data_IF_279787485586
#
_entry.id   IF_279787485586
#
_cell.length_a   1.000
_cell.length_b   1.000
_cell.length_c   1.000
_cell.angle_alpha   90.00
_cell.angle_beta   90.00
_cell.angle_gamma   90.00
#
_symmetry.space_group_name_H-M   'P 1'
#
loop_
_entity.id
_entity.type
_entity.pdbx_description
1 polymer ?
#
# COMPACT_ATOMS: atom_id res chain seq x y z
N UNK A 1 -50.35 -16.26 30.79
CA UNK A 1 -49.17 -16.34 30.35
C UNK A 1 -48.55 -15.86 32.05
N UNK A 2 -47.39 -16.89 31.86
CA UNK A 2 -46.66 -16.08 33.19
C UNK A 2 -45.49 -15.59 32.47
N UNK A 3 -45.19 -13.67 32.63
CA UNK A 3 -44.23 -13.15 32.08
C UNK A 3 -42.90 -13.75 32.29
N UNK A 4 -42.27 -13.73 31.12
CA UNK A 4 -41.07 -14.05 31.29
C UNK A 4 -39.67 -13.35 31.79
N UNK A 5 -39.04 -13.19 32.65
CA UNK A 5 -38.07 -12.73 33.36
C UNK A 5 -37.28 -11.83 32.93
N UNK A 6 -37.24 -10.43 32.95
CA UNK A 6 -35.95 -9.88 32.20
C UNK A 6 -35.04 -9.93 32.97
N UNK A 7 -33.49 -10.01 32.02
CA UNK A 7 -32.40 -10.57 32.67
C UNK A 7 -32.23 -8.96 33.14
N UNK A 8 -30.75 -9.34 34.36
CA UNK A 8 -30.53 -8.51 35.33
C UNK A 8 -29.49 -7.16 34.48
N UNK A 9 -28.83 -7.75 33.01
CA UNK A 9 -28.24 -7.56 31.77
C UNK A 9 -28.52 -6.77 30.99
N UNK A 10 -29.75 -6.70 30.76
CA UNK A 10 -30.64 -6.56 29.84
C UNK A 10 -30.35 -4.83 29.04
N UNK A 11 -29.33 -3.68 29.39
CA UNK A 11 -29.28 -2.85 28.27
C UNK A 11 -28.27 -3.46 27.69
N UNK A 12 -26.78 -4.12 28.31
CA UNK A 12 -25.43 -4.87 27.75
C UNK A 12 -26.11 -6.23 26.67
N UNK A 13 -27.10 -6.97 26.79
CA UNK A 13 -27.73 -7.68 26.12
C UNK A 13 -28.91 -6.82 24.89
N UNK A 14 -29.27 -6.15 24.92
CA UNK A 14 -29.83 -5.07 23.98
C UNK A 14 -28.45 -3.90 23.07
N UNK A 15 -27.64 -3.46 23.58
CA UNK A 15 -26.33 -3.29 23.39
C UNK A 15 -25.78 -4.16 22.54
N UNK A 16 -25.30 -5.74 22.97
CA UNK A 16 -25.06 -6.34 22.06
C UNK A 16 -25.64 -7.15 20.98
N UNK A 17 -27.16 -6.69 20.83
CA UNK A 17 -27.96 -7.38 19.94
C UNK A 17 -28.09 -5.71 19.08
N UNK A 18 -27.99 -4.40 18.98
CA UNK A 18 -27.98 -3.88 18.32
C UNK A 18 -26.35 -3.79 17.23
N UNK A 19 -25.62 -4.00 17.89
CA UNK A 19 -23.93 -3.84 17.33
C UNK A 19 -24.05 -5.45 16.29
N UNK A 20 -24.85 -6.41 16.19
CA UNK A 20 -25.19 -7.17 15.37
C UNK A 20 -25.55 -6.51 13.53
N UNK A 21 -26.53 -5.64 13.96
CA UNK A 21 -27.48 -5.08 12.53
C UNK A 21 -28.05 -6.10 12.01
N UNK A 22 -28.99 -6.73 13.09
CA UNK A 22 -29.93 -7.82 12.33
C UNK A 22 -31.24 -7.65 12.70
N UNK A 23 -31.51 -6.82 13.75
CA UNK A 23 -33.08 -6.25 13.63
C UNK A 23 -33.56 -5.21 12.53
N UNK A 24 -34.68 -5.75 12.27
CA UNK A 24 -35.08 -5.14 11.11
C UNK A 24 -34.40 -5.22 9.52
N UNK A 25 -33.22 -5.50 9.54
CA UNK A 25 -32.38 -6.17 8.25
C UNK A 25 -33.67 -6.97 7.67
N UNK A 26 -33.15 -6.90 5.92
CA UNK A 26 -34.17 -8.23 5.17
C UNK A 26 -33.34 -9.27 5.73
N UNK A 27 -34.14 -10.27 5.31
CA UNK A 27 -34.03 -11.75 5.51
C UNK A 27 -32.57 -12.41 4.63
N UNK A 28 -31.81 -12.56 5.03
CA UNK A 28 -30.47 -13.26 4.50
C UNK A 28 -30.66 -14.69 3.85
N UNK A 29 -30.02 -15.42 2.91
CA UNK A 29 -29.99 -16.68 2.65
C UNK A 29 -29.43 -17.75 2.91
N UNK A 30 -28.25 -17.27 3.84
CA UNK A 30 -27.79 -18.24 4.78
C UNK A 30 -28.75 -18.64 5.85
N UNK A 31 -29.13 -17.10 6.15
CA UNK A 31 -29.89 -17.81 7.65
C UNK A 31 -30.98 -18.73 7.18
N UNK A 32 -31.68 -18.05 6.42
CA UNK A 32 -33.08 -19.05 5.76
C UNK A 32 -32.73 -20.28 5.52
N UNK A 33 -31.71 -20.46 5.08
CA UNK A 33 -30.64 -22.24 4.40
C UNK A 33 -31.13 -23.01 6.07
N UNK A 34 -30.72 -22.36 6.99
CA UNK A 34 -30.10 -22.95 8.58
C UNK A 34 -31.62 -23.21 8.90
N UNK A 35 -32.43 -22.09 9.08
CA UNK A 35 -34.17 -22.40 9.81
C UNK A 35 -34.86 -23.81 8.60
N UNK A 36 -34.69 -23.30 7.29
CA UNK A 36 -35.44 -24.42 6.62
C UNK A 36 -34.98 -25.75 6.70
N UNK A 37 -33.63 -25.60 6.78
CA UNK A 37 -32.58 -27.07 6.85
C UNK A 37 -33.27 -27.95 8.54
N UNK A 38 -33.46 -26.71 9.73
CA UNK A 38 -33.62 -26.86 10.78
C UNK A 38 -35.33 -27.34 10.52
N UNK A 39 -36.00 -27.18 10.51
CA UNK A 39 -37.52 -27.60 9.59
C UNK A 39 -37.79 -29.40 9.56
N UNK A 40 -36.87 -29.24 8.42
CA UNK A 40 -36.55 -30.34 7.70
C UNK A 40 -36.02 -31.45 8.61
N UNK A 41 -34.92 -31.50 9.10
CA UNK A 41 -34.23 -32.34 10.20
C UNK A 41 -35.15 -32.71 11.23
N UNK A 42 -35.70 -31.90 12.12
CA UNK A 42 -36.93 -31.92 13.18
C UNK A 42 -38.19 -32.53 12.78
N UNK A 43 -38.74 -32.37 10.97
CA UNK A 43 -39.56 -32.35 11.10
C UNK A 43 -40.86 -32.07 11.25
N UNK A 44 -40.84 -30.63 11.40
CA UNK A 44 -41.69 -29.81 12.40
C UNK A 44 -42.16 -28.62 11.12
N UNK A 45 -43.24 -28.48 11.46
CA UNK A 45 -44.17 -27.53 10.26
C UNK A 45 -43.33 -25.73 10.49
N UNK A 46 -42.69 -25.23 11.86
CA UNK A 46 -42.40 -23.74 11.95
C UNK A 46 -41.05 -24.12 12.32
N UNK A 47 -40.19 -23.69 11.94
CA UNK A 47 -38.78 -23.11 12.81
C UNK A 47 -38.18 -21.56 12.64
N UNK A 48 -37.93 -20.89 13.66
CA UNK A 48 -37.36 -19.64 13.51
C UNK A 48 -36.12 -19.50 13.80
N UNK A 49 -35.59 -18.37 13.79
CA UNK A 49 -34.61 -17.52 14.28
C UNK A 49 -35.11 -16.04 14.74
N UNK A 50 -35.40 -16.17 16.27
CA UNK A 50 -35.65 -14.94 16.45
C UNK A 50 -34.91 -13.89 17.63
N UNK A 51 -34.78 -12.67 17.08
CA UNK A 51 -34.48 -12.09 18.18
C UNK A 51 -35.04 -10.82 19.23
N UNK A 52 -35.06 -11.07 20.34
CA UNK A 52 -35.25 -10.28 21.39
C UNK A 52 -35.34 -8.80 21.26
N UNK A 53 -35.75 -8.01 21.26
CA UNK A 53 -35.74 -6.33 20.92
C UNK A 53 -36.35 -6.31 22.80
N UNK A 54 -36.26 -4.87 22.85
CA UNK A 54 -37.01 -3.95 24.27
C UNK A 54 -38.41 -4.50 24.53
N UNK A 55 -39.36 -4.47 23.18
CA UNK A 55 -40.53 -4.80 23.25
C UNK A 55 -41.24 -5.06 22.32
N UNK A 56 -40.51 -6.10 21.38
CA UNK A 56 -40.52 -6.84 20.28
C UNK A 56 -39.65 -8.19 20.33
N UNK A 57 -39.79 -9.20 19.48
CA UNK A 57 -39.60 -10.11 19.04
C UNK A 57 -39.41 -10.15 17.58
N UNK A 58 -38.48 -9.94 17.19
CA UNK A 58 -38.10 -9.84 15.36
C UNK A 58 -37.69 -11.51 15.03
N UNK A 59 -38.26 -11.98 14.10
CA UNK A 59 -38.20 -12.94 13.19
C UNK A 59 -37.52 -13.03 12.04
N UNK A 60 -35.85 -12.86 11.96
CA UNK A 60 -34.65 -12.91 10.88
C UNK A 60 -34.71 -13.46 9.89
N UNK A 61 -35.13 -15.09 10.51
CA UNK A 61 -35.65 -16.14 9.32
C UNK A 61 -36.73 -16.67 9.74
N UNK A 62 -37.30 -17.71 8.96
CA UNK A 62 -38.88 -18.24 9.54
C UNK A 62 -39.33 -19.08 8.55
N UNK A 63 -39.99 -20.11 8.63
CA UNK A 63 -40.43 -21.11 8.05
C UNK A 63 -42.18 -21.89 8.68
N UNK A 64 -42.96 -21.25 7.97
CA UNK A 64 -44.27 -22.16 8.79
C UNK A 64 -45.18 -20.59 9.21
N UNK A 65 -44.69 -19.78 9.40
CA UNK A 65 -45.51 -18.70 10.45
C UNK A 65 -46.32 -18.86 9.71
N UNK A 66 -47.51 -18.13 10.35
CA UNK A 66 -49.29 -17.59 9.29
C UNK A 66 -48.56 -16.26 8.50
N UNK A 67 -49.14 -16.09 7.52
CA UNK A 67 -48.81 -15.24 6.84
C UNK A 67 -48.77 -14.04 6.81
N UNK A 68 -49.58 -12.92 7.95
CA UNK A 68 -49.31 -12.18 8.57
C UNK A 68 -48.22 -11.70 9.24
N UNK A 69 -47.85 -12.42 10.06
CA UNK A 69 -46.69 -12.46 10.88
C UNK A 69 -45.64 -12.81 10.11
N UNK A 70 -45.24 -13.59 8.95
CA UNK A 70 -44.53 -14.11 7.94
C UNK A 70 -44.32 -12.63 7.32
N UNK A 71 -44.93 -11.90 6.69
CA UNK A 71 -45.03 -10.31 6.36
C UNK A 71 -44.52 -9.55 7.42
N UNK A 72 -45.10 -9.32 8.60
CA UNK A 72 -44.16 -8.32 9.59
C UNK A 72 -43.20 -8.25 10.27
N UNK A 73 -42.62 -10.16 10.43
CA UNK A 73 -41.90 -10.24 11.07
C UNK A 73 -41.39 -9.68 12.38
N UNK A 74 -42.42 -9.58 12.84
CA UNK A 74 -42.46 -8.72 14.28
C UNK A 74 -43.47 -9.37 15.35
N UNK A 75 -43.32 -9.34 16.25
CA UNK A 75 -44.44 -9.71 17.34
C UNK A 75 -43.85 -9.66 18.65
N UNK A 76 -45.30 -9.03 19.59
CA UNK A 76 -45.31 -8.57 21.11
C UNK A 76 -44.45 -9.56 21.98
N UNK A 77 -43.27 -9.02 22.71
CA UNK A 77 -42.49 -9.29 23.45
C UNK A 77 -42.69 -9.77 24.77
N UNK A 78 -43.86 -9.46 25.26
CA UNK A 78 -45.00 -9.62 26.45
C UNK A 78 -45.30 -11.14 26.48
N UNK A 79 -45.67 -11.80 25.32
CA UNK A 79 -46.55 -12.78 24.92
C UNK A 79 -45.68 -13.77 24.17
N UNK A 80 -44.68 -13.14 24.03
CA UNK A 80 -43.29 -14.23 23.41
C UNK A 80 -42.55 -15.31 23.82
N UNK A 81 -42.85 -16.41 23.31
CA UNK A 81 -42.18 -17.88 23.75
C UNK A 81 -40.57 -17.68 24.21
N UNK A 82 -40.11 -16.92 23.08
CA UNK A 82 -38.75 -16.81 22.79
C UNK A 82 -38.47 -15.82 23.75
N UNK A 83 -38.96 -15.07 24.19
CA UNK A 83 -38.47 -14.57 25.70
C UNK A 83 -37.81 -15.21 26.90
N UNK A 84 -38.72 -16.00 27.37
CA UNK A 84 -38.33 -17.14 28.13
C UNK A 84 -37.15 -17.60 28.40
N UNK A 85 -36.74 -17.89 26.98
CA UNK A 85 -34.99 -18.56 26.63
C UNK A 85 -34.28 -17.39 26.80
N UNK A 86 -34.28 -16.10 26.54
CA UNK A 86 -33.53 -14.89 26.88
C UNK A 86 -33.49 -14.72 28.17
N UNK A 87 -34.75 -14.94 29.05
CA UNK A 87 -34.71 -14.09 30.46
C UNK A 87 -33.90 -15.55 31.56
N UNK A 88 -34.41 -16.84 30.75
CA UNK A 88 -33.24 -17.88 31.62
C UNK A 88 -31.80 -17.96 30.93
N UNK A 89 -31.50 -17.48 29.69
CA UNK A 89 -29.93 -18.08 29.13
C UNK A 89 -29.97 -19.66 28.97
N UNK A 90 -30.96 -20.29 29.07
CA UNK A 90 -31.30 -21.83 28.89
C UNK A 90 -32.11 -22.21 27.46
N UNK A 91 -31.84 -23.37 27.14
CA UNK A 91 -32.69 -23.90 26.34
C UNK A 91 -33.95 -24.36 27.00
N UNK A 92 -35.33 -24.12 26.45
CA UNK A 92 -37.01 -23.82 26.95
C UNK A 92 -36.81 -25.25 26.17
N UNK A 93 -37.52 -26.25 26.61
CA UNK A 93 -38.35 -27.36 26.12
C UNK A 93 -39.79 -27.51 26.82
N UNK A 94 -40.70 -27.40 25.94
CA UNK A 94 -42.23 -27.48 26.86
C UNK A 94 -42.69 -29.06 25.38
N UNK A 95 -43.03 -29.77 26.31
CA UNK A 95 -43.32 -30.99 24.97
C UNK A 95 -44.93 -31.07 24.90
N UNK A 96 -45.73 -30.21 25.79
CA UNK A 96 -47.02 -30.39 25.73
C UNK A 96 -47.42 -28.67 26.21
N UNK A 97 -47.76 -27.73 25.82
CA UNK A 97 -47.80 -26.42 26.15
C UNK A 97 -49.27 -26.45 26.34
N UNK A 98 -50.23 -27.31 25.89
CA UNK A 98 -51.65 -26.77 26.94
C UNK A 98 -51.67 -27.55 27.71
N UNK A 99 -50.56 -28.30 28.89
CA UNK A 99 -50.47 -28.69 29.82
C UNK A 99 -49.74 -28.01 31.27
N UNK A 100 -48.83 -27.18 30.60
CA UNK A 100 -47.87 -26.36 31.14
C UNK A 100 -48.27 -25.24 31.72
N UNK A 101 -48.15 -25.05 32.88
CA UNK A 101 -48.89 -24.11 33.82
C UNK A 101 -48.16 -22.17 33.27
N UNK A 102 -47.34 -22.28 32.67
CA UNK A 102 -46.82 -21.17 31.84
C UNK A 102 -47.42 -20.46 30.81
N UNK A 103 -47.43 -21.43 29.81
CA UNK A 103 -48.21 -21.30 28.50
C UNK A 103 -49.85 -21.66 28.34
N UNK A 104 -50.34 -22.21 29.37
CA UNK A 104 -51.62 -23.12 28.83
C UNK A 104 -52.70 -22.22 28.38
N UNK A 105 -52.44 -21.06 28.87
CA UNK A 105 -53.42 -19.34 29.06
C UNK A 105 -52.88 -18.72 27.95
N UNK A 106 -51.58 -19.08 27.49
CA UNK A 106 -51.47 -17.93 26.08
C UNK A 106 -52.24 -17.91 24.42
N UNK A 107 -52.24 -16.64 24.21
CA UNK A 107 -52.47 -16.84 23.32
C UNK A 107 -51.78 -17.87 22.03
N UNK A 108 -50.88 -17.83 22.06
CA UNK A 108 -50.00 -18.55 21.28
C UNK A 108 -50.55 -20.14 20.85
N UNK A 109 -50.90 -20.97 22.35
CA UNK A 109 -51.34 -21.92 22.56
C UNK A 109 -53.19 -22.02 22.42
N UNK A 110 -53.70 -21.00 23.02
CA UNK A 110 -55.34 -21.04 22.95
C UNK A 110 -56.13 -21.09 21.17
N UNK A 111 -55.15 -19.89 21.28
CA UNK A 111 -55.86 -19.42 19.45
C UNK A 111 -54.86 -19.50 18.37
N UNK A 112 -53.43 -19.78 18.24
CA UNK A 112 -52.26 -20.10 17.27
C UNK A 112 -52.09 -21.82 17.20
N UNK A 113 -52.51 -22.65 18.26
CA UNK A 113 -52.61 -24.07 18.24
C UNK A 113 -51.44 -24.52 18.62
N UNK A 114 -50.24 -23.89 18.94
CA UNK A 114 -49.16 -24.17 19.72
C UNK A 114 -49.58 -25.47 20.39
N UNK A 115 -48.51 -26.55 20.33
CA UNK A 115 -48.50 -27.63 21.37
C UNK A 115 -47.15 -27.99 21.86
N UNK A 116 -46.09 -27.51 21.03
CA UNK A 116 -45.13 -27.91 21.31
C UNK A 116 -43.99 -26.75 21.06
N UNK A 117 -42.91 -26.88 21.99
CA UNK A 117 -41.61 -25.78 21.32
C UNK A 117 -40.37 -26.31 21.81
N UNK A 118 -39.41 -26.44 21.40
CA UNK A 118 -37.84 -26.32 21.79
C UNK A 118 -37.31 -25.05 21.44
N UNK A 119 -36.62 -24.09 22.14
CA UNK A 119 -35.83 -23.55 21.71
C UNK A 119 -34.30 -23.20 22.30
N UNK A 120 -33.49 -22.81 21.49
CA UNK A 120 -31.88 -23.08 21.93
C UNK A 120 -31.69 -21.72 21.78
N UNK A 121 -31.15 -21.20 23.03
CA UNK A 121 -30.08 -19.71 23.05
C UNK A 121 -29.29 -18.99 21.78
N UNK A 122 -29.45 -18.20 21.69
CA UNK A 122 -28.49 -17.51 20.38
C UNK A 122 -27.42 -16.01 21.31
N UNK A 123 -26.55 -16.67 21.17
CA UNK A 123 -25.39 -15.94 22.52
C UNK A 123 -24.97 -15.22 21.33
N UNK A 124 -24.66 -13.89 21.66
CA UNK A 124 -23.53 -13.13 21.45
C UNK A 124 -22.28 -13.40 21.38
N UNK A 125 -20.59 -12.66 21.04
CA UNK A 125 -19.62 -13.09 21.36
C UNK A 125 -19.17 -12.45 22.63
N UNK A 126 -20.27 -11.62 23.55
CA UNK A 126 -20.03 -11.32 24.87
C UNK A 126 -20.42 -12.31 25.80
N UNK A 127 -21.21 -13.09 25.72
CA UNK A 127 -22.26 -14.09 26.16
C UNK A 127 -23.70 -13.46 26.29
N UNK A 128 -23.87 -12.79 25.83
CA UNK A 128 -25.61 -12.46 25.99
C UNK A 128 -25.97 -13.03 25.57
N UNK A 129 -27.63 -13.95 25.73
CA UNK A 129 -28.55 -14.80 24.69
C UNK A 129 -29.65 -13.64 24.08
N UNK A 130 -29.27 -13.16 22.98
CA UNK A 130 -29.99 -12.00 22.00
C UNK A 130 -31.22 -12.41 21.36
N UNK A 131 -31.41 -13.65 21.61
CA UNK A 131 -32.24 -14.64 20.79
C UNK A 131 -32.53 -15.70 20.81
N UNK A 132 -33.51 -16.45 20.13
CA UNK A 132 -33.48 -18.40 20.40
C UNK A 132 -33.84 -18.52 18.81
N UNK A 133 -33.31 -20.03 18.79
CA UNK A 133 -33.46 -20.29 17.48
C UNK A 133 -34.27 -21.96 18.05
N UNK A 134 -35.37 -21.71 17.44
CA UNK A 134 -37.17 -22.90 17.42
C UNK A 134 -37.38 -23.13 16.78
N UNK A 135 -38.03 -24.58 17.08
CA UNK A 135 -38.81 -25.27 16.65
C UNK A 135 -40.54 -25.26 16.70
N UNK A 136 -41.33 -25.35 16.56
CA UNK A 136 -42.80 -25.26 16.52
C UNK A 136 -43.58 -26.75 16.24
N UNK A 137 -44.36 -27.17 16.96
CA UNK A 137 -45.63 -28.22 16.46
C UNK A 137 -46.58 -27.63 17.13
N UNK A 138 -47.58 -28.40 16.00
CA UNK A 138 -49.35 -28.16 16.48
C UNK A 138 -49.54 -29.69 17.46
N UNK A 139 -48.71 -30.49 17.57
CA UNK A 139 -49.01 -31.57 18.25
C UNK A 139 -47.97 -31.61 19.56
N UNK A 140 -48.04 -32.18 20.23
CA UNK A 140 -47.27 -32.87 21.45
C UNK A 140 -46.01 -33.41 20.86
N UNK A 141 -44.86 -32.99 21.35
CA UNK A 141 -43.81 -34.21 21.22
C UNK A 141 -42.55 -34.29 22.22
N UNK A 142 -42.04 -35.63 22.47
CA UNK A 142 -40.70 -35.47 23.41
C UNK A 142 -39.86 -35.37 22.08
N UNK A 143 -38.74 -35.02 22.73
CA UNK A 143 -37.04 -34.39 22.53
C UNK A 143 -36.20 -35.01 23.09
N UNK A 144 -35.10 -35.87 22.64
CA UNK A 144 -34.36 -36.90 22.99
C UNK A 144 -33.34 -35.74 23.48
N UNK A 145 -32.09 -36.22 24.18
CA UNK A 145 -31.25 -35.57 24.72
C UNK A 145 -30.00 -35.07 23.16
N UNK A 146 -30.28 -36.09 22.45
CA UNK A 146 -29.73 -35.77 21.07
C UNK A 146 -29.80 -34.65 19.64
N UNK A 147 -30.90 -34.89 20.17
CA UNK A 147 -32.18 -33.42 19.40
C UNK A 147 -31.90 -32.03 19.97
N UNK A 148 -31.64 -32.46 21.28
CA UNK A 148 -31.86 -31.32 22.49
C UNK A 148 -30.06 -30.35 21.81
N UNK A 149 -29.03 -31.14 21.75
CA UNK A 149 -27.97 -30.97 21.21
C UNK A 149 -27.38 -31.19 20.17
N UNK A 150 -28.32 -31.36 18.87
CA UNK A 150 -28.40 -30.81 18.10
C UNK A 150 -28.78 -29.51 17.43
N UNK A 151 -30.21 -29.20 18.13
CA UNK A 151 -30.37 -27.66 18.20
C UNK A 151 -29.99 -26.78 18.64
N UNK A 152 -28.94 -27.25 19.75
CA UNK A 152 -27.48 -26.16 20.12
C UNK A 152 -26.86 -26.07 19.69
N UNK A 153 -26.28 -27.18 18.66
CA UNK A 153 -25.26 -26.90 17.80
C UNK A 153 -25.68 -25.92 16.51
N UNK A 154 -26.81 -26.22 16.08
CA UNK A 154 -27.33 -25.23 15.22
C UNK A 154 -27.61 -23.90 15.36
N UNK A 155 -27.69 -23.68 16.78
CA UNK A 155 -28.13 -22.40 17.18
C UNK A 155 -26.48 -21.65 17.10
N UNK A 156 -25.30 -22.76 17.82
CA UNK A 156 -24.36 -21.76 18.15
C UNK A 156 -23.59 -21.65 16.53
N UNK A 157 -23.78 -22.47 15.28
CA UNK A 157 -22.96 -22.54 13.81
C UNK A 157 -23.82 -21.46 12.96
N UNK A 158 -24.89 -20.91 13.65
CA UNK A 158 -25.94 -19.96 12.92
C UNK A 158 -24.97 -18.84 13.69
N UNK A 159 -25.15 -18.55 15.06
CA UNK A 159 -24.39 -17.34 15.51
C UNK A 159 -22.88 -17.36 14.85
N UNK A 160 -21.81 -18.48 14.33
CA UNK A 160 -21.09 -18.02 13.72
C UNK A 160 -20.78 -17.82 12.71
N UNK A 161 -21.88 -17.55 11.83
CA UNK A 161 -22.25 -17.33 10.62
C UNK A 161 -22.47 -15.91 10.53
N UNK A 162 -23.64 -15.55 11.42
CA UNK A 162 -23.53 -13.82 12.25
C UNK A 162 -22.32 -13.32 12.10
N UNK A 163 -21.72 -13.85 13.29
CA UNK A 163 -20.03 -13.69 13.40
C UNK A 163 -19.37 -13.18 11.80
N UNK A 164 -19.08 -14.30 11.13
CA UNK A 164 -18.00 -14.27 10.02
C UNK A 164 -18.67 -13.06 8.82
N UNK A 165 -20.43 -12.60 8.93
CA UNK A 165 -21.01 -11.80 8.15
C UNK A 165 -20.37 -10.64 8.47
N UNK A 166 -20.14 -9.66 9.82
CA UNK A 166 -19.90 -9.06 10.42
C UNK A 166 -18.31 -8.79 9.89
N UNK A 167 -17.53 -9.75 10.18
CA UNK A 167 -16.11 -9.49 10.46
C UNK A 167 -16.35 -9.08 8.49
N UNK A 168 -16.73 -9.93 7.49
CA UNK A 168 -16.70 -9.97 5.84
C UNK A 168 -16.98 -8.41 5.66
N UNK A 169 -18.14 -7.77 6.38
CA UNK A 169 -18.29 -6.48 5.95
C UNK A 169 -17.02 -5.23 6.71
N UNK A 170 -16.80 -5.23 7.89
CA UNK A 170 -15.89 -4.77 8.16
C UNK A 170 -14.24 -4.83 7.52
N UNK A 171 -13.83 -5.67 6.75
CA UNK A 171 -12.92 -6.26 6.17
C UNK A 171 -13.30 -5.83 4.39
N UNK A 172 -14.04 -5.60 4.18
CA UNK A 172 -14.66 -4.96 2.57
C UNK A 172 -14.40 -2.91 3.17
N UNK A 173 -14.94 -2.55 3.84
CA UNK A 173 -14.74 -1.31 3.97
C UNK A 173 -13.49 -1.10 4.82
N UNK A 174 -12.77 -2.11 5.59
CA UNK A 174 -10.98 -1.45 5.55
C UNK A 174 -10.69 -1.32 4.01
N UNK A 175 -10.48 -2.53 3.58
CA UNK A 175 -10.11 -2.65 1.87
C UNK A 175 -10.34 -1.36 1.12
N UNK A 176 -11.75 -1.34 1.10
CA UNK A 176 -12.10 0.03 0.31
C UNK A 176 -11.12 1.63 0.66
N UNK A 177 -11.47 1.48 1.88
CA UNK A 177 -10.47 2.64 2.63
C UNK A 177 -9.05 2.55 2.49
N UNK A 178 -8.45 1.66 2.15
CA UNK A 178 -6.45 1.70 2.00
C UNK A 178 -6.83 1.53 0.38
N UNK A 179 -7.59 0.90 -0.26
CA UNK A 179 -7.18 1.42 -2.20
C UNK A 179 -7.62 3.04 -2.48
N UNK A 180 -8.57 3.69 -1.83
CA UNK A 180 -8.56 4.70 -2.03
C UNK A 180 -7.28 5.99 -1.43
N UNK A 181 -7.30 5.32 -0.40
CA UNK A 181 -5.67 5.97 0.35
C UNK A 181 -4.59 5.93 -0.35
N UNK A 182 -4.22 4.62 -1.28
CA UNK A 182 -2.92 4.08 -1.95
C UNK A 182 -3.18 5.26 -3.26
N UNK A 183 -4.63 5.16 -3.88
CA UNK A 183 -4.74 5.86 -5.34
C UNK A 183 -4.22 7.07 -4.69
N UNK A 184 -4.75 7.92 -3.79
CA UNK A 184 -4.95 9.32 -3.52
C UNK A 184 -3.13 9.97 -3.70
N UNK A 185 -2.01 9.04 -2.75
CA UNK A 185 -0.79 8.71 -2.67
C UNK A 185 -0.26 8.57 -4.38
N UNK A 186 -0.68 7.77 -4.76
CA UNK A 186 0.14 7.50 -6.57
C UNK A 186 -0.61 8.46 -7.28
N UNK A 187 -1.11 9.73 -6.50
CA UNK A 187 -1.94 10.73 -7.56
C UNK A 187 -0.76 12.07 -7.40
N UNK A 188 -0.50 11.89 -5.50
CA UNK A 188 0.18 13.33 -5.05
C UNK A 188 1.81 13.13 -5.36
N UNK A 189 2.60 11.70 -5.55
CA UNK A 189 3.83 10.67 -6.23
C UNK A 189 3.74 11.51 -7.54
N UNK A 190 2.92 11.17 -8.42
CA UNK A 190 2.99 11.16 -10.04
C UNK A 190 2.93 12.88 -10.26
N UNK A 191 2.31 13.77 -9.66
CA UNK A 191 2.51 15.48 -9.59
C UNK A 191 3.61 15.44 -9.12
N UNK A 192 4.32 14.77 -8.06
CA UNK A 192 5.54 15.63 -7.98
C UNK A 192 6.65 14.82 -8.79
N UNK A 193 6.66 13.63 -9.35
CA UNK A 193 7.31 13.74 -10.45
C UNK A 193 7.26 14.29 -11.84
N UNK A 194 6.19 14.66 -11.81
CA UNK A 194 6.30 16.17 -13.16
C UNK A 194 6.95 17.09 -12.94
N UNK A 195 6.71 17.51 -11.76
CA UNK A 195 7.57 18.50 -11.26
C UNK A 195 9.35 18.50 -11.38
N UNK A 196 9.46 17.13 -10.83
CA UNK A 196 10.69 16.74 -11.06
C UNK A 196 11.27 16.73 -12.31
N UNK A 197 10.65 15.93 -13.25
CA UNK A 197 10.98 16.16 -14.68
C UNK A 197 11.35 17.72 -15.33
N UNK A 198 10.65 18.54 -14.91
CA UNK A 198 10.93 20.22 -15.01
C UNK A 198 12.11 20.58 -14.34
N UNK A 199 12.43 19.99 -13.33
CA UNK A 199 13.81 20.27 -13.03
C UNK A 199 15.28 19.71 -13.67
N UNK A 200 15.02 18.81 -14.66
CA UNK A 200 16.43 18.53 -15.21
C UNK A 200 16.62 19.42 -16.61
N UNK A 201 17.78 19.57 -16.80
CA UNK A 201 17.97 20.16 -17.73
C UNK A 201 17.43 20.03 -19.25
N UNK A 202 17.56 20.86 -20.68
CA UNK A 202 17.00 19.89 -21.73
C UNK A 202 18.05 18.20 -22.59
N UNK A 203 17.48 17.54 -22.45
CA UNK A 203 18.01 16.30 -22.84
C UNK A 203 19.16 16.46 -23.71
N UNK A 204 19.43 17.65 -25.10
CA UNK A 204 20.91 17.94 -25.38
C UNK A 204 20.84 19.28 -25.08
N UNK A 205 22.33 19.53 -25.03
CA UNK A 205 22.94 21.09 -25.09
C UNK A 205 24.00 20.66 -25.74
N UNK A 206 24.10 21.69 -27.06
CA UNK A 206 25.02 21.68 -27.68
C UNK A 206 26.06 23.58 -27.71
N UNK A 207 27.39 23.39 -27.30
CA UNK A 207 27.92 24.79 -27.46
C UNK A 207 29.46 24.62 -27.65
N UNK A 208 29.78 25.70 -28.14
CA UNK A 208 31.82 26.05 -28.63
C UNK A 208 32.06 24.50 -28.50
N UNK A 209 31.97 23.50 -29.22
CA UNK A 209 32.78 22.08 -29.81
C UNK A 209 32.58 21.09 -28.92
N UNK A 210 31.19 21.02 -28.49
CA UNK A 210 30.77 20.00 -27.54
C UNK A 210 29.12 20.05 -27.40
N UNK A 211 28.96 18.16 -27.33
CA UNK A 211 27.60 17.93 -27.55
C UNK A 211 27.43 17.51 -26.28
N UNK A 212 26.65 18.21 -24.51
CA UNK A 212 26.28 17.52 -24.18
C UNK A 212 24.30 16.29 -24.08
N UNK A 213 24.46 15.39 -23.47
CA UNK A 213 23.17 14.61 -23.62
C UNK A 213 23.06 13.93 -22.14
N UNK A 214 21.96 13.51 -22.26
CA UNK A 214 21.57 12.89 -20.79
C UNK A 214 20.26 12.26 -20.94
N UNK A 215 20.40 10.93 -20.37
CA UNK A 215 19.70 10.14 -19.96
C UNK A 215 18.90 9.60 -18.54
N UNK A 216 17.41 9.64 -17.81
CA UNK A 216 17.77 9.77 -16.67
C UNK A 216 16.35 8.77 -16.16
N UNK A 217 16.39 7.48 -15.36
CA UNK A 217 15.26 6.59 -15.64
C UNK A 217 15.54 6.61 -13.60
N UNK A 218 14.33 7.10 -13.22
CA UNK A 218 14.31 6.63 -11.65
C UNK A 218 13.82 5.29 -11.49
N UNK A 219 13.96 4.79 -10.45
CA UNK A 219 13.59 3.57 -10.01
C UNK A 219 12.09 3.52 -9.57
N UNK A 220 11.56 4.16 -8.88
CA UNK A 220 10.45 4.67 -8.40
C UNK A 220 9.93 6.01 -9.19
N UNK A 221 8.63 6.59 -8.15
CA UNK A 221 8.11 7.76 -8.97
C UNK A 221 8.38 8.78 -9.15
N UNK A 222 9.54 8.92 -7.84
CA UNK A 222 10.62 9.87 -8.09
C UNK A 222 12.05 9.69 -7.17
N UNK A 223 13.30 10.05 -8.23
CA UNK A 223 14.29 9.46 -7.67
C UNK A 223 14.89 10.86 -6.47
N UNK A 224 16.67 10.27 -6.54
CA UNK A 224 17.21 10.63 -5.74
C UNK A 224 18.52 11.67 -6.47
N UNK A 225 18.65 11.07 -7.60
CA UNK A 225 19.95 11.40 -8.05
C UNK A 225 19.15 13.16 -8.85
N UNK A 226 20.69 13.79 -9.08
CA UNK A 226 20.39 14.61 -9.77
C UNK A 226 21.83 15.05 -10.30
N UNK A 227 21.12 16.18 -11.93
CA UNK A 227 21.90 16.19 -12.73
C UNK A 227 21.26 17.47 -13.51
N UNK A 228 22.23 18.40 -13.91
CA UNK A 228 22.55 19.88 -14.66
C UNK A 228 23.80 19.98 -15.24
N UNK A 229 23.23 20.60 -16.62
CA UNK A 229 24.42 21.37 -16.86
C UNK A 229 24.20 22.48 -17.18
N UNK A 230 25.16 23.77 -17.31
CA UNK A 230 25.08 25.09 -17.65
C UNK A 230 26.26 25.72 -18.64
N UNK A 231 25.73 26.17 -19.16
CA UNK A 231 26.38 26.70 -20.87
C UNK A 231 26.73 27.68 -20.55
N UNK A 232 27.61 28.32 -20.38
CA UNK A 232 28.31 30.06 -20.46
C UNK A 232 28.53 30.81 -21.69
N UNK A 233 28.32 32.11 -21.53
CA UNK A 233 28.54 33.15 -22.76
C UNK A 233 30.08 32.71 -23.51
N UNK A 234 31.30 32.43 -22.71
CA UNK A 234 32.43 31.96 -22.99
C UNK A 234 32.67 30.34 -24.10
N UNK A 235 31.45 30.20 -23.89
CA UNK A 235 31.71 28.79 -24.59
C UNK A 235 31.70 26.87 -23.51
N UNK A 236 31.72 27.72 -22.33
CA UNK A 236 32.40 26.65 -21.40
C UNK A 236 30.81 26.03 -20.68
N UNK A 237 31.41 24.78 -19.88
CA UNK A 237 30.29 24.18 -19.49
C UNK A 237 30.56 23.45 -18.61
N UNK A 238 29.45 23.72 -17.05
CA UNK A 238 29.94 23.05 -15.98
C UNK A 238 28.72 22.31 -15.83
N UNK A 239 29.00 20.96 -15.26
CA UNK A 239 27.96 20.01 -15.18
C UNK A 239 28.36 19.66 -13.86
N UNK A 240 27.21 18.82 -13.02
CA UNK A 240 26.71 18.41 -11.76
C UNK A 240 26.36 17.21 -12.30
N UNK A 241 26.67 15.90 -11.63
CA UNK A 241 26.13 14.86 -11.20
C UNK A 241 26.13 14.48 -10.16
N UNK A 242 24.95 13.75 -9.25
CA UNK A 242 25.18 14.15 -8.01
C UNK A 242 23.86 12.72 -7.56
N UNK A 243 24.29 12.19 -6.57
CA UNK A 243 23.44 11.29 -5.84
C UNK A 243 23.00 11.11 -4.56
N UNK A 244 21.84 11.31 -4.41
CA UNK A 244 21.56 11.61 -2.94
C UNK A 244 20.98 9.84 -1.96
N UNK A 245 21.85 9.95 -0.92
CA UNK A 245 21.53 8.70 -0.48
C UNK A 245 20.18 8.04 0.03
N UNK A 246 19.21 6.92 -0.38
CA UNK A 246 18.32 6.82 -0.41
C UNK A 246 17.30 7.05 -1.21
N UNK A 247 15.78 6.84 -1.16
CA UNK A 247 15.18 7.10 -2.35
C UNK A 247 13.49 8.17 -1.71
N UNK A 248 13.10 8.24 -2.71
CA UNK A 248 11.60 9.08 -2.24
C UNK A 248 11.93 10.44 -2.10
N UNK A 249 10.65 10.79 -1.49
CA UNK A 249 10.35 12.32 -1.74
C UNK A 249 11.13 13.17 -1.07
N UNK A 250 12.10 12.71 -0.14
CA UNK A 250 12.83 13.50 0.93
C UNK A 250 14.08 13.46 0.03
N UNK A 251 14.39 12.56 -0.42
CA UNK A 251 15.90 12.61 -1.51
C UNK A 251 15.58 13.54 -2.74
N UNK A 252 14.42 13.39 -3.72
CA UNK A 252 13.90 14.69 -4.37
C UNK A 252 14.15 15.35 -3.84
N UNK A 253 13.37 16.22 -2.53
CA UNK A 253 13.63 17.63 -2.30
C UNK A 253 15.09 18.13 -2.36
N UNK A 254 16.21 17.15 -1.91
CA UNK A 254 17.57 17.43 -1.79
C UNK A 254 17.97 17.83 -2.89
N UNK A 255 17.40 16.81 -4.08
CA UNK A 255 17.60 17.06 -5.32
C UNK A 255 17.29 18.94 -6.24
N UNK A 256 15.89 18.94 -5.13
CA UNK A 256 15.71 20.23 -6.10
C UNK A 256 16.22 21.76 -5.72
N UNK A 257 17.03 21.28 -4.30
CA UNK A 257 17.87 22.16 -3.12
C UNK A 257 19.09 22.53 -4.03
N UNK A 258 19.76 21.21 -4.52
CA UNK A 258 20.63 20.80 -4.94
C UNK A 258 20.51 22.00 -6.62
N UNK A 259 19.66 21.44 -7.15
CA UNK A 259 19.76 22.55 -8.58
C UNK A 259 19.72 24.02 -8.09
N UNK A 260 19.15 24.35 -7.05
CA UNK A 260 19.32 26.32 -6.49
C UNK A 260 19.90 26.22 -6.57
N UNK A 261 21.11 25.13 -5.54
CA UNK A 261 22.56 26.18 -5.29
C UNK A 261 23.34 25.69 -6.60
N UNK A 262 23.21 24.64 -7.69
CA UNK A 262 23.66 24.84 -8.80
C UNK A 262 23.66 25.52 -9.51
N UNK A 263 22.79 26.25 -10.07
CA UNK A 263 22.34 27.05 -11.06
C UNK A 263 23.15 28.66 -10.41
N UNK A 264 22.85 28.74 -9.34
CA UNK A 264 23.73 30.34 -8.63
C UNK A 264 25.36 30.01 -9.01
N UNK A 265 25.99 29.07 -8.45
CA UNK A 265 27.19 28.51 -8.42
C UNK A 265 27.88 28.64 -9.50
N UNK A 266 27.36 27.69 -10.52
CA UNK A 266 27.94 27.39 -11.54
C UNK A 266 28.14 28.85 -12.68
N UNK A 267 27.55 30.11 -12.33
CA UNK A 267 28.16 30.96 -13.50
C UNK A 267 29.21 31.69 -12.74
N UNK A 268 29.73 31.45 -12.12
CA UNK A 268 31.23 32.07 -11.40
C UNK A 268 32.02 31.39 -10.77
N UNK A 269 31.80 29.87 -10.32
CA UNK A 269 32.94 29.11 -9.99
C UNK A 269 33.67 28.55 -11.12
N UNK A 270 35.30 28.45 -11.06
CA UNK A 270 35.84 28.33 -11.92
C UNK A 270 36.65 26.96 -11.79
N UNK A 271 36.36 26.53 -10.72
CA UNK A 271 37.18 25.19 -10.52
C UNK A 271 36.08 24.40 -9.90
N UNK A 272 35.81 22.99 -10.65
CA UNK A 272 34.34 22.09 -10.31
C UNK A 272 34.67 21.88 -8.50
N UNK A 273 35.36 22.13 -7.84
CA UNK A 273 35.52 21.69 -6.66
C UNK A 273 35.11 22.71 -6.07
N UNK A 274 35.28 24.17 -6.10
CA UNK A 274 34.80 25.50 -5.86
C UNK A 274 33.01 24.77 -5.65
N UNK A 275 33.28 24.65 -6.98
CA UNK A 275 31.11 24.13 -7.29
C UNK A 275 30.84 23.09 -5.81
N UNK A 276 31.11 21.98 -5.61
CA UNK A 276 30.91 21.25 -4.93
C UNK A 276 31.42 21.78 -3.21
N UNK A 277 32.46 22.39 -3.00
CA UNK A 277 32.49 23.24 -1.81
C UNK A 277 31.46 23.99 -1.53
N UNK A 278 30.85 25.28 -2.34
CA UNK A 278 29.77 25.83 -2.19
C UNK A 278 28.52 25.08 -2.44
N UNK A 279 28.08 24.08 -2.92
CA UNK A 279 27.18 23.46 -2.51
C UNK A 279 26.50 22.40 -1.31
N UNK A 280 28.10 22.34 -0.63
CA UNK A 280 28.10 21.74 0.24
C UNK A 280 27.77 22.53 1.78
N UNK A 281 28.72 23.95 1.51
CA UNK A 281 28.28 24.99 1.93
C UNK A 281 26.44 24.83 2.22
N UNK A 282 25.76 25.40 0.74
CA UNK A 282 24.37 25.81 1.18
C UNK A 282 23.59 24.59 1.87
N UNK A 283 23.92 23.36 1.54
CA UNK A 283 22.75 22.63 1.89
C UNK A 283 22.97 21.88 3.08
N UNK A 284 24.52 21.66 3.59
CA UNK A 284 24.66 20.95 4.90
C UNK A 284 23.92 21.15 6.48
N UNK A 285 23.48 22.44 6.60
CA UNK A 285 22.78 23.65 7.49
C UNK A 285 21.04 23.39 7.08
N UNK A 286 20.39 23.35 6.01
CA UNK A 286 19.42 22.62 5.71
C UNK A 286 18.97 21.24 5.69
N UNK A 287 19.71 20.59 5.44
CA UNK A 287 19.53 19.07 4.69
C UNK A 287 19.58 18.24 6.32
N UNK A 288 19.12 18.53 7.23
CA UNK A 288 19.38 17.93 8.53
C UNK A 288 18.90 16.48 8.64
N UNK A 289 18.55 15.59 7.44
CA UNK A 289 18.18 14.71 7.42
C UNK A 289 19.03 12.84 7.65
N UNK A 290 20.23 13.32 8.43
CA UNK A 290 21.27 12.08 8.10
C UNK A 290 21.53 11.55 6.70
N UNK A 291 21.35 12.23 5.87
CA UNK A 291 21.41 11.89 4.55
C UNK A 291 23.10 12.04 3.98
N UNK A 292 23.62 11.44 2.74
CA UNK A 292 24.69 12.00 2.44
C UNK A 292 24.24 11.96 0.55
N UNK A 293 24.85 12.57 0.08
CA UNK A 293 25.48 13.23 -1.41
C UNK A 293 26.25 12.88 -2.16
N UNK A 294 26.42 11.62 -2.92
CA UNK A 294 27.34 11.72 -3.86
C UNK A 294 27.91 12.78 -4.88
N UNK A 295 28.44 12.88 -4.98
CA UNK A 295 28.95 14.04 -6.71
C UNK A 295 29.94 13.97 -7.44
N UNK A 296 29.73 14.48 -8.77
CA UNK A 296 30.89 15.00 -9.70
C UNK A 296 30.45 15.61 -10.31
N UNK A 297 31.22 16.64 -10.51
CA UNK A 297 31.28 18.26 -10.94
C UNK A 297 32.73 18.11 -12.37
N UNK A 298 32.21 18.31 -13.75
CA UNK A 298 32.56 18.77 -14.72
C UNK A 298 33.05 20.24 -14.89
N UNK A 299 34.14 20.73 -15.78
CA UNK A 299 34.50 22.21 -16.23
C UNK A 299 34.66 21.56 -17.28
N UNK A 300 34.82 22.11 -18.52
CA UNK A 300 34.93 22.24 -20.04
C UNK A 300 35.41 23.48 -20.74
N UNK A 301 36.10 23.55 -20.76
CA UNK A 301 37.02 24.89 -21.56
C UNK A 301 37.05 24.67 -23.07
N UNK A 302 36.38 25.32 -23.98
CA UNK A 302 37.19 25.06 -24.78
C UNK A 302 38.30 25.97 -25.28
N UNK A 303 38.94 27.10 -25.08
CA UNK A 303 39.70 27.55 -25.21
C UNK A 303 41.03 26.69 -25.02
N UNK A 304 40.81 25.94 -24.29
CA UNK A 304 42.61 25.13 -24.60
C UNK A 304 41.53 23.35 -24.44
N UNK A 305 40.49 23.37 -24.85
CA UNK A 305 40.54 21.85 -25.23
C UNK A 305 40.18 20.78 -23.62
N UNK A 306 39.95 21.51 -22.52
CA UNK A 306 40.36 20.66 -21.79
C UNK A 306 39.24 20.31 -20.95
N UNK A 307 38.88 19.51 -19.92
CA UNK A 307 37.72 19.16 -18.71
C UNK A 307 38.60 18.68 -17.56
N UNK A 308 38.31 19.86 -16.59
CA UNK A 308 38.45 19.04 -14.86
C UNK A 308 37.35 18.84 -15.01
N UNK A 309 37.48 17.51 -13.63
CA UNK A 309 36.78 17.01 -12.57
C UNK A 309 36.96 16.88 -11.52
N UNK A 310 36.12 17.38 -10.54
CA UNK A 310 36.12 16.90 -8.73
C UNK A 310 35.10 16.06 -8.58
N UNK A 311 35.64 15.17 -7.85
CA UNK A 311 34.49 14.20 -7.36
C UNK A 311 34.71 13.69 -5.61
N UNK A 312 33.14 13.28 -5.38
CA UNK A 312 33.26 13.93 -3.69
C UNK A 312 31.81 12.15 -3.22
N UNK A 313 32.82 11.28 -3.61
CA UNK A 313 32.09 9.86 -3.13
C UNK A 313 31.73 9.66 -4.46
N UNK A 314 31.71 10.31 -5.04
CA UNK A 314 31.08 9.40 -6.76
C UNK A 314 31.89 8.67 -7.71
N UNK A 315 31.13 7.73 -8.01
CA UNK A 315 31.55 7.00 -9.32
C UNK A 315 32.54 7.57 -10.22
N UNK A 316 33.61 6.63 -10.61
CA UNK A 316 34.94 7.12 -12.06
C UNK A 316 34.35 7.07 -12.94
N UNK A 317 34.41 8.11 -13.51
CA UNK A 317 33.98 8.93 -14.88
C UNK A 317 34.40 7.64 -15.70
N UNK A 318 33.94 7.47 -17.11
CA UNK A 318 34.35 6.77 -18.71
C UNK A 318 34.58 7.77 -19.29
N UNK A 319 35.69 7.94 -19.71
CA UNK A 319 36.58 8.37 -20.90
C UNK A 319 36.93 7.48 -21.93
N UNK A 320 35.51 7.54 -23.31
CA UNK A 320 35.57 6.81 -24.46
C UNK A 320 36.76 7.58 -25.49
N UNK A 321 37.73 6.98 -25.54
CA UNK A 321 38.62 7.13 -27.16
C UNK A 321 39.05 6.44 -28.25
N UNK A 322 38.22 7.07 -29.12
CA UNK A 322 38.70 5.90 -30.27
C UNK A 322 37.95 4.74 -29.76
N UNK A 323 38.25 3.27 -30.10
CA UNK A 323 37.97 2.72 -29.77
C UNK A 323 38.63 1.31 -28.13
N UNK A 324 38.71 2.74 -27.78
CA UNK A 324 39.29 2.20 -26.16
C UNK A 324 38.27 2.84 -25.05
N UNK A 325 38.24 2.48 -23.99
CA UNK A 325 37.36 2.64 -22.91
C UNK A 325 38.27 2.93 -21.17
N UNK A 326 38.73 4.17 -21.04
CA UNK A 326 39.27 4.05 -19.86
C UNK A 326 38.49 4.55 -18.78
N UNK A 327 38.63 3.99 -17.20
CA UNK A 327 38.20 4.32 -16.23
C UNK A 327 39.19 5.56 -16.15
N UNK A 328 38.38 6.79 -15.33
CA UNK A 328 39.22 7.94 -14.86
C UNK A 328 39.50 7.65 -13.56
N UNK A 329 40.47 7.22 -12.98
CA UNK A 329 40.79 7.43 -11.57
C UNK A 329 40.82 8.89 -11.40
N UNK A 330 40.01 9.64 -10.54
CA UNK A 330 39.80 10.92 -10.14
C UNK A 330 40.03 10.84 -8.71
N UNK A 331 40.65 11.70 -8.22
CA UNK A 331 40.74 11.83 -6.90
C UNK A 331 39.03 11.90 -6.14
N UNK A 332 38.77 11.54 -5.45
CA UNK A 332 37.38 11.25 -4.60
C UNK A 332 37.47 11.37 -3.11
N UNK A 333 37.17 12.76 -2.92
CA UNK A 333 37.18 13.09 -1.42
C UNK A 333 35.59 12.78 -0.79
N UNK A 334 35.15 13.56 0.33
CA UNK A 334 34.06 12.97 0.98
C UNK A 334 33.15 13.45 0.70
N UNK A 335 31.86 12.29 0.49
CA UNK A 335 30.36 12.45 -0.33
C UNK A 335 30.06 14.13 0.89
N UNK A 336 28.78 14.80 -0.20
CA UNK A 336 28.42 15.88 0.31
C UNK A 336 27.65 15.33 1.66
N UNK A 337 27.16 16.52 2.24
CA UNK A 337 25.77 16.83 3.41
C UNK A 337 26.72 16.02 4.60
N UNK A 338 28.04 15.60 4.86
CA UNK A 338 28.45 14.62 5.93
C UNK A 338 28.56 16.01 6.78
N UNK A 339 29.68 16.50 6.20
CA UNK A 339 30.31 17.63 7.20
C UNK A 339 30.45 18.97 6.50
N UNK A 340 30.02 19.97 7.16
CA UNK A 340 29.79 21.40 6.66
C UNK A 340 30.80 21.85 6.73
N UNK A 341 32.72 21.57 6.98
CA UNK A 341 33.50 22.81 7.34
C UNK A 341 34.44 21.46 5.90
N UNK A 342 33.77 20.55 5.29
CA UNK A 342 34.59 20.00 4.41
C UNK A 342 34.56 21.27 2.96
N UNK A 343 35.92 21.28 2.76
CA UNK A 343 36.75 21.91 1.75
C UNK A 343 36.92 21.15 0.38
N UNK A 344 36.33 20.95 -0.35
CA UNK A 344 37.23 20.05 -1.35
C UNK A 344 37.96 21.22 -2.43
N UNK A 345 39.05 20.38 -2.57
CA UNK A 345 40.14 21.38 -3.28
C UNK A 345 40.97 20.26 -4.40
N UNK A 346 40.42 18.94 -4.47
CA UNK A 346 40.97 17.57 -5.28
C UNK A 346 40.33 18.34 -6.93
N UNK A 347 41.16 17.96 -8.06
CA UNK A 347 40.47 17.86 -9.44
C UNK A 347 41.69 16.89 -10.29
N UNK A 348 40.84 16.58 -11.33
CA UNK A 348 42.04 15.93 -12.61
C UNK A 348 41.48 16.93 -13.41
N UNK A 349 42.33 17.25 -14.29
CA UNK A 349 42.51 18.10 -15.03
C UNK A 349 42.56 17.13 -16.37
N UNK A 350 41.88 16.91 -17.98
CA UNK A 350 43.00 15.78 -19.14
C UNK A 350 42.18 16.82 -20.39
N UNK A 351 42.77 16.70 -21.27
CA UNK A 351 42.87 17.59 -22.75
C UNK A 351 41.73 16.51 -23.14
N UNK A 352 40.63 17.00 -24.36
CA UNK A 352 39.88 16.03 -24.66
C UNK A 352 39.94 16.42 -25.95
N UNK A 353 39.83 15.37 -26.93
CA UNK A 353 40.34 15.58 -28.40
C UNK A 353 38.74 15.57 -29.01
N UNK A 354 38.67 15.97 -30.27
CA UNK A 354 38.13 15.86 -31.26
C UNK A 354 37.78 13.82 -31.46
N UNK A 355 35.84 13.99 -30.84
CA UNK A 355 35.20 12.52 -30.90
C UNK A 355 35.41 11.53 -29.67
N UNK A 356 36.54 12.47 -28.72
CA UNK A 356 36.23 11.81 -26.93
C UNK A 356 34.94 12.03 -26.70
N UNK A 357 34.42 10.90 -26.10
CA UNK A 357 33.15 11.20 -25.03
C UNK A 357 33.19 10.62 -23.48
N UNK A 358 33.15 11.62 -22.89
CA UNK A 358 32.75 11.78 -21.11
C UNK A 358 31.73 11.15 -20.54
N UNK A 359 31.73 10.14 -19.75
CA UNK A 359 30.55 9.51 -19.68
C UNK A 359 30.90 9.67 -17.77
N UNK A 360 29.46 10.54 -17.17
CA UNK A 360 29.12 10.21 -16.04
C UNK A 360 27.86 9.39 -15.81
N UNK A 361 27.75 9.02 -14.81
CA UNK A 361 27.28 7.48 -14.13
C UNK A 361 26.61 8.09 -12.75
N UNK A 362 25.78 7.39 -12.19
CA UNK A 362 25.67 7.44 -11.05
C UNK A 362 25.78 5.71 -10.57
N UNK A 363 25.57 5.49 -9.33
CA UNK A 363 25.94 4.25 -8.66
C UNK A 363 24.97 3.00 -9.38
N UNK A 364 23.73 3.39 -10.01
CA UNK A 364 22.57 2.50 -10.32
C UNK A 364 23.04 1.85 -11.53
N UNK A 365 24.04 2.67 -12.37
CA UNK A 365 24.42 1.82 -13.74
C UNK A 365 25.22 0.49 -13.38
N UNK A 366 26.28 0.64 -12.63
CA UNK A 366 27.50 -0.53 -12.46
C UNK A 366 27.06 -1.14 -10.91
N UNK A 367 26.10 -0.92 -10.21
CA UNK A 367 25.05 -1.60 -9.15
C UNK A 367 23.87 -2.40 -9.63
N UNK A 368 23.55 -2.68 -10.90
CA UNK A 368 22.89 -3.31 -11.76
C UNK A 368 22.99 -4.90 -11.50
N UNK A 369 22.21 -5.80 -10.89
CA UNK A 369 22.19 -6.82 -10.50
C UNK A 369 21.85 -8.07 -12.01
N UNK A 370 22.58 -8.77 -12.00
CA UNK A 370 22.38 -10.05 -13.10
C UNK A 370 21.79 -11.15 -11.80
N UNK A 371 21.21 -12.33 -13.02
CA UNK A 371 20.18 -12.74 -12.34
C UNK A 371 20.76 -13.23 -10.99
N UNK A 372 22.50 -13.56 -11.02
CA UNK A 372 22.90 -14.67 -10.02
C UNK A 372 23.68 -13.76 -8.86
N UNK A 373 23.01 -12.42 -9.24
CA UNK A 373 23.39 -11.61 -7.90
C UNK A 373 24.89 -10.84 -8.69
N UNK A 374 25.76 -11.13 -9.35
CA UNK A 374 26.34 -10.31 -9.96
C UNK A 374 26.30 -8.90 -9.87
N UNK A 375 26.99 -7.64 -9.54
CA UNK A 375 26.96 -6.65 -10.48
C UNK A 375 27.41 -6.79 -11.66
N UNK A 376 26.61 -5.67 -12.71
CA UNK A 376 27.32 -5.16 -13.67
C UNK A 376 28.83 -4.59 -13.57
N UNK A 377 28.81 -3.69 -12.67
CA UNK A 377 30.36 -3.45 -12.24
C UNK A 377 30.66 -2.64 -13.45
N UNK A 378 31.83 -1.86 -13.20
CA UNK A 378 32.59 -0.57 -14.55
C UNK A 378 33.58 -1.57 -15.43
N UNK A 379 33.42 -3.03 -15.36
CA UNK A 379 34.01 -3.61 -16.39
C UNK A 379 32.99 -4.16 -17.68
N UNK A 380 31.55 -4.71 -16.82
CA UNK A 380 30.38 -4.54 -18.08
C UNK A 380 30.04 -3.15 -18.11
N UNK A 381 29.94 -2.14 -17.58
CA UNK A 381 29.28 -0.87 -18.24
C UNK A 381 30.53 -0.34 -19.64
N UNK A 382 31.67 -0.81 -19.37
CA UNK A 382 32.78 -0.19 -20.70
C UNK A 382 32.58 -1.31 -21.98
N UNK A 383 31.67 -2.65 -21.64
CA UNK A 383 31.65 -2.99 -22.80
C UNK A 383 30.26 -2.71 -23.41
N UNK A 384 29.66 -2.02 -22.53
CA UNK A 384 28.34 -1.38 -23.21
C UNK A 384 28.96 -0.52 -24.10
N UNK A 385 29.87 0.48 -23.52
CA UNK A 385 30.05 1.79 -24.22
C UNK A 385 30.69 1.23 -25.50
N UNK A 386 31.48 0.43 -25.37
CA UNK A 386 31.96 -0.03 -26.12
C UNK A 386 31.51 -0.38 -27.71
N UNK A 387 30.39 -1.24 -27.12
CA UNK A 387 29.30 -1.61 -27.89
C UNK A 387 28.50 -0.60 -28.79
N UNK A 388 28.49 0.58 -27.82
CA UNK A 388 27.81 1.19 -28.58
C UNK A 388 28.30 2.49 -28.86
N UNK A 389 29.97 2.58 -29.15
CA UNK A 389 30.32 3.59 -29.27
C UNK A 389 30.29 3.99 -30.99
N UNK A 390 29.59 3.56 -31.47
CA UNK A 390 29.36 4.15 -33.41
C UNK A 390 28.05 4.91 -33.35
N UNK A 391 27.40 4.98 -31.84
CA UNK A 391 26.22 5.51 -31.99
C UNK A 391 26.88 6.68 -31.06
N UNK A 392 26.04 8.16 -31.40
CA UNK A 392 25.83 9.76 -30.52
C UNK A 392 24.43 9.94 -29.69
N UNK A 393 24.77 11.01 -29.23
CA UNK A 393 23.96 11.38 -28.03
C UNK A 393 23.03 10.23 -27.72
N UNK A 394 21.35 11.04 -27.58
CA UNK A 394 20.36 10.12 -27.17
C UNK A 394 20.47 8.62 -27.46
N UNK A 395 20.81 8.03 -28.93
CA UNK A 395 20.70 7.22 -28.76
C UNK A 395 21.73 6.18 -28.40
N UNK A 396 23.18 6.91 -28.25
CA UNK A 396 24.08 6.18 -27.68
C UNK A 396 23.69 5.85 -26.00
N UNK A 397 22.90 6.72 -25.41
CA UNK A 397 22.58 6.47 -24.03
C UNK A 397 21.51 5.87 -24.02
N UNK A 398 20.38 5.94 -24.57
CA UNK A 398 19.73 4.64 -24.56
C UNK A 398 20.09 3.06 -24.95
N UNK A 399 21.33 3.11 -25.60
CA UNK A 399 21.93 1.35 -25.58
C UNK A 399 22.25 1.48 -24.59
N UNK A 400 22.96 2.15 -23.84
CA UNK A 400 23.33 1.79 -22.36
C UNK A 400 22.40 1.52 -21.54
N UNK A 401 21.67 2.06 -21.27
CA UNK A 401 20.97 2.37 -20.61
C UNK A 401 19.79 0.70 -21.11
N UNK A 402 19.28 0.59 -21.96
CA UNK A 402 18.82 -1.04 -22.92
C UNK A 402 19.66 -2.29 -22.56
N UNK A 403 21.04 -1.88 -22.66
CA UNK A 403 21.65 -2.95 -22.08
C UNK A 403 22.33 -2.84 -20.36
N UNK A 404 21.88 -2.45 -19.65
CA UNK A 404 22.02 -2.17 -18.53
C UNK A 404 20.70 -2.95 -17.70
N UNK A 405 19.47 -2.45 -18.34
CA UNK A 405 18.32 -3.18 -18.03
C UNK A 405 18.39 -4.37 -18.72
N UNK A 406 18.73 -4.90 -19.72
CA UNK A 406 18.72 -6.28 -19.92
C UNK A 406 19.70 -7.07 -19.14
N UNK A 407 20.76 -6.50 -18.67
CA UNK A 407 21.76 -7.26 -17.81
C UNK A 407 20.89 -7.23 -16.39
N UNK A 408 19.94 -6.66 -16.05
CA UNK A 408 19.33 -6.48 -14.77
C UNK A 408 18.18 -7.46 -15.01
N UNK A 409 17.97 -8.38 -16.04
CA UNK A 409 16.44 -8.26 -16.60
C UNK A 409 15.11 -7.61 -16.34
N UNK A 410 15.58 -6.32 -16.45
CA UNK A 410 14.34 -5.28 -16.30
C UNK A 410 14.04 -4.69 -14.52
N UNK A 411 15.20 -5.70 -13.76
CA UNK A 411 14.62 -5.25 -11.91
C UNK A 411 15.99 -4.22 -11.98
N UNK A 412 16.11 -3.38 -12.16
CA UNK A 412 17.11 -2.40 -11.97
C UNK A 412 16.71 -1.83 -10.65
N UNK A 413 16.82 -1.95 -9.64
CA UNK A 413 16.66 -1.19 -8.14
C UNK A 413 17.43 0.01 -7.45
N UNK A 414 17.45 1.15 -8.69
CA UNK A 414 18.19 1.90 -8.12
C UNK A 414 18.01 2.72 -9.39
N UNK A 415 18.24 4.71 -9.04
CA UNK A 415 18.09 5.55 -10.19
C UNK A 415 19.29 5.22 -11.23
N UNK A 416 18.83 5.23 -12.27
CA UNK A 416 20.12 5.38 -12.90
C UNK A 416 19.98 6.81 -14.03
N UNK A 417 21.11 7.99 -13.41
CA UNK A 417 21.38 8.60 -14.11
C UNK A 417 22.54 8.78 -14.95
N UNK A 418 22.99 8.88 -16.60
CA UNK A 418 23.52 9.07 -17.65
C UNK A 418 23.86 10.42 -18.30
N UNK A 419 24.93 10.77 -18.31
CA UNK A 419 25.52 12.07 -18.66
C UNK A 419 26.57 11.98 -19.72
N UNK A 420 26.82 12.42 -20.81
CA UNK A 420 27.71 12.48 -21.96
C UNK A 420 28.09 13.99 -22.23
N UNK A 421 29.33 13.92 -22.44
CA UNK A 421 30.01 15.38 -22.88
C UNK A 421 30.81 14.43 -23.98
N UNK A 422 30.53 14.79 -25.44
CA UNK A 422 31.56 14.66 -26.10
C UNK A 422 32.05 16.01 -27.08
N UNK A 423 33.15 16.29 -27.64
CA UNK A 423 34.25 16.59 -27.90
C UNK A 423 33.81 16.76 -29.58
N UNK A 424 33.28 18.09 -30.29
CA UNK A 424 32.85 17.75 -31.35
C UNK A 424 33.50 19.02 -32.48
N UNK A 425 34.54 19.52 -31.62
CA UNK A 425 35.78 20.66 -32.67
C UNK A 425 36.71 20.00 -32.06
#
# INVERSE_FOLDING_TARGET
MLAATIPENEEQRLAALDSMELLYAPSERAFDAIVHRLAEVFNVPVATMSLIDRDTEFYMSQVGLPADLAQTRVFPREIAICNHVVGTDEMLVVEDMAGDARFSDSPVVTQGGVRFYAGAPLRSEGGYTVGSLCIIDTKPREITEREKQLLQMLADALMTEVKLRRISQDLRGISHRLANKQRAIERELREAKAVQQFLLPPPLQSGSGMIVCHAYHPFDHIGGDFLDVRLRDDGSAVLLLADVSGHGLSAALTSAMTKTSFQRLALSVERPYDLLTGINADLVRTVQTGRFMTAVAAHYRPQDGSVEISSAGHPYPLLLRGSSVQVLTTPNELPLLIDSDTEYTLSTRLEIHLGDRLLLYTDGAIEAAGPDGEMLGFEGLSQLVLTAQALHGEAFLKTLFDGISSFARGKIRDDVALVTLECTL
#
